data_IF_757760673331
#
_entry.id   IF_757760673331
#
_cell.length_a   1.000
_cell.length_b   1.000
_cell.length_c   1.000
_cell.angle_alpha   90.00
_cell.angle_beta   90.00
_cell.angle_gamma   90.00
#
_symmetry.space_group_name_H-M   'P 1'
#
loop_
_entity.id
_entity.type
_entity.pdbx_description
1 polymer ?
#
# COMPACT_ATOMS: atom_id res chain seq x y z
N UNK A 1 -2.26 30.49 6.28
CA UNK A 1 -1.80 28.86 6.89
C UNK A 1 -2.04 27.89 6.06
N UNK A 2 -1.36 27.47 5.26
CA UNK A 2 -0.98 26.89 4.31
C UNK A 2 -1.84 25.09 5.14
N UNK A 3 -2.64 24.54 4.49
CA UNK A 3 -3.11 23.17 5.27
C UNK A 3 -2.21 22.20 4.68
N UNK A 4 -1.18 21.60 5.17
CA UNK A 4 -0.66 20.73 4.28
C UNK A 4 -1.90 19.32 4.27
N UNK A 5 -2.22 19.21 3.22
CA UNK A 5 -3.17 17.87 3.13
C UNK A 5 -2.20 16.41 3.10
N UNK A 6 -1.81 16.00 4.10
CA UNK A 6 -1.11 15.29 4.66
C UNK A 6 -1.88 14.18 3.81
N UNK A 7 -1.07 13.51 2.43
CA UNK A 7 -1.86 12.17 2.03
C UNK A 7 -1.80 10.79 2.57
N UNK A 8 -2.61 10.59 3.50
CA UNK A 8 -2.70 9.18 4.60
C UNK A 8 -1.62 8.24 3.69
N UNK A 9 -1.45 8.24 2.55
CA UNK A 9 -0.93 6.92 2.00
C UNK A 9 0.65 6.78 2.02
N UNK A 10 0.93 8.04 2.00
CA UNK A 10 2.57 8.93 2.44
C UNK A 10 2.79 8.48 3.44
N UNK A 11 1.96 8.33 4.69
CA UNK A 11 2.37 8.05 6.03
C UNK A 11 3.02 6.19 6.24
N UNK A 12 2.43 5.66 5.00
CA UNK A 12 2.64 4.29 4.91
C UNK A 12 4.23 4.05 4.87
N UNK A 13 5.05 5.13 4.26
CA UNK A 13 6.16 4.86 3.58
C UNK A 13 7.21 4.27 5.14
N UNK A 14 8.06 3.49 5.01
CA UNK A 14 8.90 3.22 5.69
C UNK A 14 8.20 2.24 7.06
N UNK A 15 6.98 2.01 6.96
CA UNK A 15 6.00 0.76 7.75
C UNK A 15 6.22 -0.65 7.26
N UNK A 16 6.45 -1.26 8.26
CA UNK A 16 5.87 -2.70 7.73
C UNK A 16 4.42 -2.92 8.28
N UNK A 17 3.48 -3.17 6.97
CA UNK A 17 2.11 -3.61 6.88
C UNK A 17 1.91 -5.36 7.05
N UNK A 18 0.62 -5.47 6.98
CA UNK A 18 0.19 -7.18 7.27
C UNK A 18 -0.74 -6.60 5.98
N UNK A 19 -0.94 -7.47 4.61
CA UNK A 19 -1.69 -7.06 3.30
C UNK A 19 -2.38 -8.46 3.22
N UNK A 20 -3.80 -8.00 3.25
CA UNK A 20 -4.39 -9.66 3.06
C UNK A 20 -5.52 -8.86 1.47
N UNK A 21 -5.49 -9.88 0.94
CA UNK A 21 -6.32 -9.72 -0.52
C UNK A 21 -6.89 -11.03 -0.87
N UNK A 22 -8.02 -11.02 -1.85
CA UNK A 22 -8.71 -11.94 -2.13
C UNK A 22 -8.92 -12.33 -3.43
N UNK A 23 -8.14 -13.27 -3.70
CA UNK A 23 -8.12 -13.57 -5.24
C UNK A 23 -8.62 -14.87 -5.65
N UNK A 24 -9.96 -14.89 -6.51
CA UNK A 24 -10.73 -16.18 -6.62
C UNK A 24 -11.57 -16.07 -5.81
N UNK A 25 -11.71 -15.56 -4.61
CA UNK A 25 -12.85 -16.66 -3.13
C UNK A 25 -11.37 -16.87 -2.14
N UNK A 26 -9.88 -16.83 -2.34
CA UNK A 26 -9.11 -17.56 -1.42
C UNK A 26 -8.29 -16.27 -0.80
N UNK A 27 -8.50 -16.26 0.30
CA UNK A 27 -7.47 -14.61 1.15
C UNK A 27 -6.03 -15.38 1.05
N UNK A 28 -5.48 -14.36 0.67
CA UNK A 28 -4.01 -14.39 0.69
C UNK A 28 -3.78 -13.16 1.98
N UNK A 29 -2.44 -13.36 2.93
CA UNK A 29 -1.75 -12.69 3.63
C UNK A 29 -0.65 -12.99 3.55
N UNK A 30 0.08 -11.60 3.56
CA UNK A 30 1.28 -11.36 2.86
C UNK A 30 1.56 -10.25 3.90
N UNK A 31 3.36 -10.08 3.93
CA UNK A 31 3.52 -9.32 4.77
C UNK A 31 5.46 -8.14 4.44
N UNK A 32 5.82 -6.94 4.81
CA UNK A 32 6.29 -6.39 4.18
C UNK A 32 6.80 -5.07 4.57
N UNK A 33 7.93 -4.63 4.23
CA UNK A 33 7.82 -2.96 4.28
C UNK A 33 7.76 -2.06 3.16
N UNK A 34 6.56 -1.21 3.36
CA UNK A 34 6.23 -0.33 2.11
C UNK A 34 7.63 0.92 2.03
N UNK A 35 8.21 0.32 0.71
CA UNK A 35 9.39 1.15 0.36
C UNK A 35 9.31 2.16 -0.65
N UNK A 36 7.64 2.33 -1.70
CA UNK A 36 7.39 3.19 -2.24
C UNK A 36 6.01 3.38 -1.92
N UNK A 37 5.63 4.39 -2.73
CA UNK A 37 4.01 4.85 -2.79
C UNK A 37 3.36 5.80 -4.15
N UNK A 38 2.82 5.06 -4.76
CA UNK A 38 2.11 6.05 -6.16
C UNK A 38 0.77 6.89 -5.58
N UNK A 39 1.09 7.65 -5.35
CA UNK A 39 -0.32 8.90 -5.64
C UNK A 39 -0.90 9.05 -6.80
N UNK A 40 -1.98 9.14 -6.63
CA UNK A 40 -3.10 9.61 -7.77
C UNK A 40 -3.32 11.04 -7.97
N UNK A 41 -2.68 11.72 -8.50
CA UNK A 41 -3.16 13.26 -9.01
C UNK A 41 -4.43 13.00 -9.60
N UNK A 42 -5.30 14.60 -9.04
CA UNK A 42 -6.47 14.91 -9.73
C UNK A 42 -6.97 14.67 -11.12
N UNK A 43 -7.59 14.42 -11.64
CA UNK A 43 -7.75 13.94 -13.10
C UNK A 43 -7.27 12.69 -13.52
N UNK A 44 -6.67 12.08 -12.83
CA UNK A 44 -5.60 10.87 -13.13
C UNK A 44 -7.08 9.38 -12.47
N UNK A 45 -6.68 8.52 -13.87
CA UNK A 45 -8.09 7.26 -13.54
C UNK A 45 -7.05 6.17 -12.58
N UNK A 46 -5.92 6.45 -12.28
CA UNK A 46 -5.10 5.40 -12.00
C UNK A 46 -5.54 5.45 -10.32
N UNK A 47 -5.39 4.45 -9.81
CA UNK A 47 -5.88 3.89 -8.41
C UNK A 47 -4.23 4.61 -7.60
N UNK A 48 -3.91 4.55 -6.26
CA UNK A 48 -2.97 4.94 -5.47
C UNK A 48 -2.69 3.66 -5.21
N UNK A 49 -1.31 3.15 -5.36
CA UNK A 49 -0.55 1.72 -4.86
C UNK A 49 0.52 2.12 -4.11
N UNK A 50 0.95 0.51 -3.38
CA UNK A 50 2.30 0.88 -3.10
C UNK A 50 3.34 -0.34 -3.26
N UNK A 51 4.48 -0.16 -3.08
CA UNK A 51 5.45 -1.01 -3.64
C UNK A 51 5.86 -1.97 -2.27
N UNK A 52 5.65 -3.12 -1.77
CA UNK A 52 5.97 -3.64 -0.68
C UNK A 52 7.14 -4.42 -0.90
N UNK A 53 8.12 -4.16 -0.35
CA UNK A 53 9.60 -5.02 0.18
C UNK A 53 8.82 -6.59 0.88
N UNK A 54 8.89 -7.43 0.59
CA UNK A 54 8.49 -8.83 1.11
C UNK A 54 9.27 -9.28 1.60
N UNK A 55 8.83 -10.49 3.42
CA UNK A 55 10.11 -11.33 3.50
C UNK A 55 10.69 -12.39 2.62
N UNK A 56 9.61 -12.67 1.93
CA UNK A 56 10.25 -13.98 1.12
C UNK A 56 11.23 -12.96 -0.10
N UNK A 57 11.88 -11.55 -0.12
CA UNK A 57 12.98 -11.09 -1.09
C UNK A 57 12.19 -10.60 -2.27
N UNK A 58 11.22 -10.66 -2.48
CA UNK A 58 10.09 -10.00 -3.94
C UNK A 58 9.36 -8.99 -3.29
N UNK A 59 9.93 -7.86 -4.22
CA UNK A 59 9.00 -6.49 -4.45
C UNK A 59 8.16 -6.35 -5.17
N UNK A 60 6.91 -6.20 -5.04
CA UNK A 60 5.86 -6.06 -6.02
C UNK A 60 4.76 -4.71 -5.29
N UNK A 61 4.37 -4.35 -6.16
CA UNK A 61 2.92 -3.56 -6.21
C UNK A 61 1.74 -3.59 -6.35
N UNK A 62 0.90 -2.98 -5.13
CA UNK A 62 0.14 -3.53 -4.76
C UNK A 62 -1.50 -2.23 -4.61
N UNK A 63 -2.35 -2.60 -5.60
CA UNK A 63 -3.69 -1.05 -5.62
C UNK A 63 -4.11 -1.32 -3.80
N UNK A 64 -4.53 -0.05 -3.62
CA UNK A 64 -4.72 -0.16 -2.23
C UNK A 64 -6.28 -0.11 -2.65
N UNK A 65 -7.15 -0.53 -3.94
CA UNK A 65 -8.47 -0.24 -3.76
C UNK A 65 -8.66 -2.35 -3.71
N UNK A 66 -7.79 -2.97 -4.04
CA UNK A 66 -8.07 -4.42 -4.40
C UNK A 66 -7.12 -5.50 -2.55
N UNK A 67 -6.63 -4.56 -1.82
CA UNK A 67 -6.26 -4.78 -0.52
C UNK A 67 -6.61 -4.54 0.84
N UNK A 68 -6.56 -4.76 1.60
CA UNK A 68 -6.46 -4.73 3.00
C UNK A 68 -5.64 -4.34 3.73
N UNK A 69 -4.98 -3.14 4.11
CA UNK A 69 -3.54 -2.90 4.90
C UNK A 69 -3.89 -2.94 6.49
N UNK A 70 -3.20 -3.65 7.38
CA UNK A 70 -2.81 -3.53 8.82
C UNK A 70 -1.33 -3.00 9.24
N UNK A 71 -1.12 -2.18 9.83
CA UNK A 71 0.05 -1.79 10.21
C UNK A 71 0.52 -2.47 11.34
N UNK A 72 1.90 -3.27 11.56
CA UNK A 72 2.43 -3.79 12.84
C UNK A 72 2.81 -3.07 13.65
N UNK A 73 2.52 -2.96 14.90
CA UNK A 73 2.61 -2.52 15.87
C UNK A 73 4.28 -2.64 16.29
#
# INVERSE_FOLDING_TARGET
>A
MATANANPTLALLGKTVHLSEVVSGFEFERSGVVIGVVVALPGTRCTESILLDQEDGNCEFYDLSDVTLRLVQ
#
